data_IF_301292954647
#
_entry.id   IF_301292954647
#
_cell.length_a   1.000
_cell.length_b   1.000
_cell.length_c   1.000
_cell.angle_alpha   90.00
_cell.angle_beta   90.00
_cell.angle_gamma   90.00
#
_symmetry.space_group_name_H-M   'P 1'
#
loop_
_entity.id
_entity.type
_entity.pdbx_description
1 polymer ?
#
# COMPACT_ATOMS: atom_id res chain seq x y z
N UNK A 1 29.53 -13.80 -14.72
CA UNK A 1 29.68 -14.55 -13.42
C UNK A 1 29.16 -13.33 -11.96
N UNK A 2 27.99 -12.44 -12.29
CA UNK A 2 27.41 -11.66 -11.28
C UNK A 2 25.95 -11.64 -11.75
N UNK A 3 24.74 -12.47 -11.43
CA UNK A 3 23.91 -12.42 -11.63
C UNK A 3 23.05 -12.81 -10.40
N UNK A 4 23.08 -12.57 -9.47
CA UNK A 4 22.32 -13.11 -8.10
C UNK A 4 21.76 -11.66 -7.44
N UNK A 5 22.39 -10.58 -7.09
CA UNK A 5 22.11 -9.87 -6.37
C UNK A 5 21.52 -8.99 -6.13
N UNK A 6 20.38 -8.25 -7.67
CA UNK A 6 19.44 -7.68 -7.90
C UNK A 6 17.94 -8.08 -7.39
N UNK A 7 17.64 -9.40 -6.74
CA UNK A 7 16.63 -9.90 -6.67
C UNK A 7 16.06 -9.77 -5.07
N UNK A 8 16.15 -9.04 -4.45
CA UNK A 8 16.42 -8.54 -2.43
C UNK A 8 15.84 -7.22 -2.70
N UNK A 9 15.91 -6.35 -3.33
CA UNK A 9 15.45 -4.72 -2.94
C UNK A 9 14.15 -4.63 -3.69
N UNK A 10 13.23 -4.17 -2.99
CA UNK A 10 11.62 -4.01 -3.84
C UNK A 10 10.90 -5.07 -3.46
N UNK A 11 10.74 -5.69 -1.79
CA UNK A 11 9.50 -6.54 -2.21
C UNK A 11 8.62 -5.38 -1.08
N UNK A 12 7.75 -4.49 -1.09
CA UNK A 12 6.76 -4.10 -0.50
C UNK A 12 5.55 -5.53 -0.36
N UNK A 13 5.86 -6.25 1.03
CA UNK A 13 4.93 -7.77 1.80
C UNK A 13 3.41 -6.90 1.27
N UNK A 14 2.44 -7.21 0.95
CA UNK A 14 0.68 -6.93 0.76
C UNK A 14 0.57 -7.47 2.52
N UNK A 15 0.11 -5.86 2.50
CA UNK A 15 -1.09 -5.85 4.27
C UNK A 15 -1.20 -7.28 4.55
N UNK A 16 -2.31 -8.03 3.68
CA UNK A 16 -2.29 -9.41 4.24
C UNK A 16 -1.19 -10.10 4.53
N UNK A 17 -0.06 -9.98 3.83
CA UNK A 17 0.97 -11.15 3.86
C UNK A 17 1.62 -10.77 5.20
N UNK A 18 1.44 -9.22 5.41
CA UNK A 18 1.89 -9.00 7.00
C UNK A 18 1.13 -9.49 7.82
N UNK A 19 0.31 -9.27 8.04
CA UNK A 19 -1.22 -9.78 8.83
C UNK A 19 -1.19 -11.17 8.87
N UNK A 20 -0.69 -12.17 7.99
CA UNK A 20 -0.85 -13.58 7.86
C UNK A 20 0.82 -13.80 8.48
N UNK A 21 1.45 -13.45 8.38
CA UNK A 21 2.90 -13.34 8.84
C UNK A 21 2.79 -13.44 10.14
N UNK A 22 2.53 -11.99 10.72
CA UNK A 22 2.37 -11.81 12.66
C UNK A 22 1.45 -12.99 12.91
N UNK A 23 0.09 -13.53 12.90
CA UNK A 23 -0.60 -14.90 12.73
C UNK A 23 0.19 -15.95 12.77
N UNK A 24 1.03 -16.14 11.75
CA UNK A 24 1.96 -17.26 11.95
C UNK A 24 2.79 -17.16 12.74
N UNK A 25 3.54 -16.12 13.27
CA UNK A 25 4.38 -15.89 14.66
C UNK A 25 4.14 -16.09 15.45
N UNK A 26 2.74 -15.23 15.86
CA UNK A 26 2.10 -15.65 16.73
C UNK A 26 1.61 -17.25 17.61
N UNK A 27 1.40 -18.40 16.24
CA UNK A 27 0.90 -19.18 16.22
C UNK A 27 1.78 -20.01 16.86
N UNK A 28 3.05 -20.04 16.40
CA UNK A 28 4.33 -20.69 16.49
C UNK A 28 4.76 -20.19 18.30
N UNK A 29 4.74 -19.02 18.52
CA UNK A 29 4.59 -19.01 19.97
C UNK A 29 3.73 -19.68 20.79
N UNK A 30 2.92 -19.80 20.60
CA UNK A 30 1.84 -20.49 21.48
C UNK A 30 1.76 -21.75 21.52
N UNK A 31 2.51 -22.41 20.04
CA UNK A 31 2.70 -23.89 19.93
C UNK A 31 4.04 -24.28 20.85
N UNK A 32 5.05 -23.58 21.27
CA UNK A 32 6.03 -23.89 22.10
C UNK A 32 5.77 -23.83 23.72
N UNK A 33 4.28 -22.71 23.70
CA UNK A 33 4.17 -23.07 25.55
C UNK A 33 3.66 -24.11 25.78
N UNK A 34 4.21 -24.54 27.13
CA UNK A 34 3.37 -25.74 27.90
C UNK A 34 1.97 -26.02 27.25
N UNK A 35 1.80 -27.03 27.01
CA UNK A 35 0.31 -28.03 27.03
C UNK A 35 -0.40 -27.75 27.80
N UNK A 36 -0.38 -27.00 29.43
CA UNK A 36 -1.46 -26.72 30.41
C UNK A 36 -1.41 -25.28 30.35
N UNK A 37 -0.79 -24.87 28.97
CA UNK A 37 -1.22 -23.34 28.85
C UNK A 37 -2.65 -22.86 28.13
N UNK A 38 -3.52 -22.47 28.66
CA UNK A 38 -4.50 -21.80 28.51
C UNK A 38 -4.92 -21.64 26.71
N UNK A 39 -3.58 -20.67 26.61
CA UNK A 39 -3.30 -19.94 25.04
C UNK A 39 -3.04 -21.32 24.10
N UNK A 40 -2.47 -22.30 24.71
CA UNK A 40 -2.10 -23.50 23.85
C UNK A 40 -3.81 -24.59 23.88
N UNK A 41 -4.15 -24.08 24.58
CA UNK A 41 -5.50 -25.47 25.00
C UNK A 41 -6.60 -24.97 23.94
N UNK A 42 -7.00 -23.15 23.70
CA UNK A 42 -8.14 -22.18 23.29
C UNK A 42 -7.33 -22.38 21.76
N UNK A 43 -6.26 -22.92 21.37
CA UNK A 43 -5.84 -23.04 19.61
C UNK A 43 -6.29 -24.48 19.37
N UNK A 44 -6.17 -25.36 20.07
CA UNK A 44 -6.71 -26.72 19.89
C UNK A 44 -8.07 -27.02 20.54
N UNK A 45 -8.79 -26.31 21.03
CA UNK A 45 -10.25 -26.39 21.42
C UNK A 45 -11.45 -26.26 20.66
N UNK A 46 -12.67 -27.28 20.42
CA UNK A 46 -13.50 -26.91 19.32
C UNK A 46 -14.61 -27.01 20.44
N UNK A 47 -15.19 -25.60 20.42
CA UNK A 47 -16.66 -25.81 20.75
C UNK A 47 -17.45 -26.69 20.17
N UNK A 48 -18.09 -27.12 20.84
CA UNK A 48 -19.15 -28.14 20.66
C UNK A 48 -20.56 -27.66 20.69
N UNK A 49 -21.54 -27.19 19.58
CA UNK A 49 -22.49 -26.48 19.48
C UNK A 49 -23.10 -25.87 18.73
N UNK A 50 -24.41 -26.68 17.88
CA UNK A 50 -24.93 -25.71 16.63
C UNK A 50 -25.26 -24.11 16.74
N UNK A 51 -24.54 -23.40 15.41
CA UNK A 51 -24.37 -22.46 15.21
C UNK A 51 -25.53 -21.81 14.93
N UNK A 52 -25.73 -20.03 15.02
CA UNK A 52 -27.38 -19.63 14.87
C UNK A 52 -27.19 -19.59 13.21
N UNK A 53 -28.37 -19.87 12.27
CA UNK A 53 -28.67 -19.66 10.92
C UNK A 53 -28.26 -17.87 10.21
N UNK A 54 -27.54 -17.82 9.50
CA UNK A 54 -26.83 -16.71 9.12
C UNK A 54 -25.67 -15.59 9.74
N UNK A 55 -24.95 -16.34 10.41
CA UNK A 55 -23.42 -15.92 10.89
C UNK A 55 -22.00 -16.20 9.90
N UNK A 56 -21.46 -15.24 9.85
CA UNK A 56 -20.36 -15.71 8.94
C UNK A 56 -19.61 -16.79 9.55
N UNK A 57 -18.67 -17.86 8.75
CA UNK A 57 -18.32 -18.53 9.13
C UNK A 57 -16.59 -18.53 9.02
N UNK A 58 -16.44 -17.26 9.97
CA UNK A 58 -14.95 -16.91 9.92
C UNK A 58 -13.77 -17.16 11.31
N UNK A 59 -14.27 -18.09 11.79
CA UNK A 59 -13.13 -18.24 13.06
C UNK A 59 -11.75 -18.95 12.87
N UNK A 60 -10.98 -18.29 13.70
CA UNK A 60 -9.57 -18.39 13.69
C UNK A 60 -9.15 -20.04 13.09
N UNK A 61 -9.77 -20.45 13.96
CA UNK A 61 -9.46 -21.95 13.31
C UNK A 61 -9.04 -22.59 12.54
N UNK A 62 -10.54 -22.00 11.80
CA UNK A 62 -11.28 -22.56 9.92
C UNK A 62 -9.99 -21.71 9.46
N UNK A 63 -9.92 -20.27 9.44
CA UNK A 63 -9.14 -20.10 8.91
C UNK A 63 -7.82 -20.83 8.84
N UNK A 64 -7.19 -21.20 9.88
CA UNK A 64 -5.99 -22.43 9.99
C UNK A 64 -6.42 -23.42 9.31
N UNK A 65 -7.16 -23.86 9.57
CA UNK A 65 -7.52 -25.40 8.96
C UNK A 65 -6.63 -25.06 6.95
N UNK A 66 -8.01 -24.26 6.36
CA UNK A 66 -7.53 -23.39 5.44
C UNK A 66 -6.13 -23.34 4.80
N UNK A 67 -5.54 -22.79 5.67
CA UNK A 67 -4.11 -22.28 5.70
C UNK A 67 -3.03 -23.83 5.21
N UNK A 68 -3.72 -24.84 6.80
CA UNK A 68 -2.89 -26.02 6.79
C UNK A 68 -2.99 -26.79 5.64
N UNK A 69 -4.75 -26.81 5.72
CA UNK A 69 -4.98 -27.79 4.08
C UNK A 69 -4.28 -27.44 2.75
N UNK A 70 -4.17 -25.78 2.42
CA UNK A 70 -2.85 -25.55 1.41
C UNK A 70 -1.49 -25.42 1.52
N UNK A 71 -0.77 -25.80 3.18
CA UNK A 71 0.44 -27.05 2.97
C UNK A 71 0.40 -27.79 2.71
N UNK A 72 -0.91 -28.68 2.87
CA UNK A 72 -0.89 -29.97 2.57
C UNK A 72 0.27 -30.55 4.59
N UNK A 73 -0.02 -30.07 5.18
CA UNK A 73 -0.04 -30.58 6.52
C UNK A 73 -0.51 -30.44 8.09
N UNK A 74 -0.68 -31.46 8.66
CA UNK A 74 -1.16 -32.07 10.09
C UNK A 74 -1.16 -31.43 10.78
N UNK A 75 -1.41 -31.05 12.27
CA UNK A 75 -1.32 -30.65 13.39
C UNK A 75 -0.06 -31.20 13.77
N UNK A 76 0.01 -32.03 14.27
CA UNK A 76 1.15 -33.29 14.79
C UNK A 76 2.87 -32.45 14.02
N UNK A 77 2.65 -32.19 12.59
CA UNK A 77 4.19 -32.26 12.17
C UNK A 77 4.38 -30.85 12.10
N UNK A 78 3.09 -29.92 11.91
CA UNK A 78 3.23 -28.20 12.71
C UNK A 78 3.90 -27.91 14.37
N UNK A 79 3.19 -28.66 14.87
CA UNK A 79 3.84 -28.88 16.46
C UNK A 79 5.36 -29.40 16.44
N UNK A 80 6.05 -30.44 15.35
CA UNK A 80 7.20 -30.74 15.49
C UNK A 80 7.47 -29.65 14.81
N UNK A 81 7.46 -28.73 13.66
CA UNK A 81 8.06 -27.97 13.05
C UNK A 81 8.27 -26.73 14.42
N UNK A 82 7.30 -26.45 14.91
CA UNK A 82 7.17 -25.22 15.64
C UNK A 82 8.16 -25.26 16.71
N UNK A 83 8.71 -26.45 17.24
CA UNK A 83 9.49 -26.43 18.47
C UNK A 83 11.36 -26.25 17.62
N UNK A 84 11.15 -26.19 16.30
CA UNK A 84 12.51 -26.07 15.45
C UNK A 84 12.31 -24.52 15.17
N UNK A 85 12.75 -23.40 15.64
CA UNK A 85 12.70 -22.11 15.56
C UNK A 85 13.69 -21.14 13.86
N UNK A 86 14.75 -22.20 13.20
CA UNK A 86 14.87 -22.43 11.73
C UNK A 86 13.67 -22.40 11.00
N UNK A 87 13.33 -24.11 11.37
CA UNK A 87 12.34 -24.84 10.58
C UNK A 87 10.78 -24.19 10.64
N UNK A 88 10.76 -23.31 11.59
CA UNK A 88 9.33 -22.48 11.54
C UNK A 88 9.60 -21.46 11.04
N UNK A 89 10.40 -20.61 10.91
CA UNK A 89 10.58 -19.52 10.56
C UNK A 89 10.60 -20.00 8.63
N UNK A 90 11.20 -20.23 8.19
CA UNK A 90 11.70 -21.00 7.20
C UNK A 90 9.83 -21.78 6.16
N UNK A 91 9.35 -21.96 7.32
CA UNK A 91 7.34 -22.38 6.77
C UNK A 91 6.71 -21.15 6.93
N UNK A 92 6.98 -20.13 7.80
CA UNK A 92 6.75 -18.71 7.53
C UNK A 92 7.07 -18.11 6.78
N UNK A 93 8.55 -18.12 6.17
CA UNK A 93 8.85 -16.88 5.07
C UNK A 93 8.54 -17.86 4.00
N UNK A 94 8.24 -19.05 3.85
CA UNK A 94 7.39 -19.84 2.66
C UNK A 94 5.93 -19.74 2.43
N UNK A 95 5.60 -19.28 3.56
CA UNK A 95 3.97 -19.20 3.29
C UNK A 95 3.62 -17.78 2.82
N UNK A 96 4.50 -17.07 2.98
CA UNK A 96 4.11 -15.65 2.45
C UNK A 96 4.69 -15.43 1.34
N UNK A 97 5.76 -16.27 0.88
CA UNK A 97 5.98 -16.70 -0.14
C UNK A 97 5.04 -17.45 -1.53
N UNK A 98 4.18 -18.46 -1.10
CA UNK A 98 3.75 -19.13 -1.91
C UNK A 98 2.34 -18.44 -2.54
N UNK A 99 2.04 -17.42 -1.99
CA UNK A 99 1.06 -16.51 -2.80
C UNK A 99 1.33 -15.85 -3.61
N UNK A 100 2.77 -15.85 -3.67
CA UNK A 100 3.40 -15.08 -5.42
C UNK A 100 3.02 -16.23 -6.65
N UNK A 101 2.26 -17.22 -6.13
CA UNK A 101 2.05 -18.34 -7.54
C UNK A 101 0.49 -18.39 -7.53
N UNK A 102 -0.30 -18.20 -6.49
CA UNK A 102 -1.86 -17.85 -6.88
C UNK A 102 -2.01 -17.20 -6.80
N UNK A 103 -2.01 -15.96 -6.82
CA UNK A 103 -2.07 -14.56 -7.25
C UNK A 103 -0.50 -14.34 -8.10
N UNK A 104 -0.33 -14.92 -9.67
CA UNK A 104 0.60 -14.27 -10.17
C UNK A 104 -0.44 -13.47 -10.94
N UNK A 105 -0.62 -12.19 -10.56
CA UNK A 105 -1.01 -10.93 -11.06
C UNK A 105 0.01 -10.17 -11.62
N UNK A 106 -0.09 -10.80 -12.75
CA UNK A 106 0.57 -9.89 -14.00
C UNK A 106 1.31 -8.56 -13.52
N UNK A 107 2.47 -9.46 -12.92
CA UNK A 107 3.95 -8.32 -13.48
C UNK A 107 3.91 -8.54 -15.05
N UNK A 108 3.21 -7.32 -15.40
CA UNK A 108 3.07 -6.47 -16.98
C UNK A 108 4.90 -6.75 -16.60
N UNK A 109 5.80 -7.26 -18.17
CA UNK A 109 6.66 -7.15 -18.52
C UNK A 109 7.28 -5.30 -18.64
N UNK A 110 6.12 -4.76 -18.81
CA UNK A 110 6.01 -3.42 -18.76
C UNK A 110 5.85 -2.71 -16.90
N UNK A 111 7.16 -2.71 -16.74
CA UNK A 111 6.36 -2.31 -14.91
C UNK A 111 6.11 -0.89 -15.04
N UNK A 112 5.18 -0.72 -14.19
CA UNK A 112 4.36 0.39 -14.79
C UNK A 112 3.61 0.87 -13.28
N UNK A 113 3.88 2.24 -12.65
CA UNK A 113 2.94 2.69 -11.77
C UNK A 113 1.75 2.76 -11.48
N UNK A 114 0.83 2.30 -12.64
CA UNK A 114 -0.41 2.53 -13.07
C UNK A 114 -1.31 1.61 -12.82
N UNK A 115 -1.28 0.54 -11.80
CA UNK A 115 -1.89 -0.48 -10.83
C UNK A 115 -1.62 0.23 -10.12
N UNK A 116 -0.70 0.89 -9.36
CA UNK A 116 -0.82 1.20 -7.55
C UNK A 116 -1.75 2.23 -7.77
N UNK A 117 -1.54 3.00 -8.52
CA UNK A 117 -2.03 4.23 -8.98
C UNK A 117 -3.74 3.96 -9.23
N UNK A 118 -4.37 3.10 -9.84
CA UNK A 118 -5.56 2.66 -9.97
C UNK A 118 -6.31 1.91 -8.88
N UNK A 119 -5.41 1.67 -8.61
CA UNK A 119 -5.80 1.00 -6.39
C UNK A 119 -5.82 1.76 -5.90
N UNK A 120 -5.40 2.62 -5.72
CA UNK A 120 -5.42 3.89 -4.72
C UNK A 120 -6.28 4.74 -4.81
N UNK A 121 -6.74 4.87 -6.75
CA UNK A 121 -7.96 6.00 -6.67
C UNK A 121 -8.95 5.23 -6.06
N UNK A 122 -8.86 3.23 -6.41
CA UNK A 122 -10.41 3.06 -6.04
C UNK A 122 -10.55 3.43 -4.68
N UNK A 123 -9.51 3.01 -3.43
CA UNK A 123 -9.74 3.16 -2.39
C UNK A 123 -10.04 4.94 -2.19
N UNK A 124 -9.39 5.95 -2.60
CA UNK A 124 -9.66 6.66 -2.26
C UNK A 124 -11.00 7.23 -2.74
N UNK A 125 -11.73 6.77 -3.65
CA UNK A 125 -13.33 6.62 -4.51
C UNK A 125 -13.89 6.14 -3.10
N UNK A 126 -13.66 4.71 -2.56
CA UNK A 126 -14.43 4.43 -1.53
C UNK A 126 -14.43 5.05 -0.22
N UNK A 127 -13.34 5.40 -0.07
CA UNK A 127 -13.21 6.39 1.01
C UNK A 127 -13.95 8.15 1.28
N UNK A 128 -13.96 8.75 0.03
CA UNK A 128 -14.89 9.47 -0.22
C UNK A 128 -16.53 9.48 -0.42
N UNK A 129 -16.66 8.36 -1.10
CA UNK A 129 -18.11 7.88 -0.97
C UNK A 129 -18.58 7.15 0.48
N UNK A 130 -17.83 6.95 1.27
CA UNK A 130 -18.96 6.78 3.00
C UNK A 130 -18.71 8.10 3.28
N UNK A 131 -18.04 9.64 3.20
CA UNK A 131 -18.63 10.33 3.53
C UNK A 131 -19.62 11.02 2.40
N UNK A 132 -20.12 10.72 1.75
CA UNK A 132 -21.55 11.37 0.95
C UNK A 132 -22.26 12.26 1.66
N UNK A 133 -22.63 11.77 2.67
CA UNK A 133 -23.52 12.81 3.61
C UNK A 133 -22.95 13.72 4.40
N UNK A 134 -21.75 14.01 4.27
CA UNK A 134 -20.79 15.27 4.60
C UNK A 134 -20.58 16.43 3.02
N UNK A 135 -20.27 16.04 2.28
CA UNK A 135 -20.83 16.07 1.30
C UNK A 135 -21.54 17.12 0.62
N UNK A 136 -23.13 16.32 0.74
CA UNK A 136 -24.36 16.72 0.64
C UNK A 136 -25.04 17.90 1.65
N UNK A 137 -24.54 17.98 3.11
CA UNK A 137 -24.65 18.74 3.71
C UNK A 137 -24.47 20.28 3.59
N UNK A 138 -25.83 20.82 3.82
CA UNK A 138 -25.74 22.44 3.73
C UNK A 138 -25.46 23.34 5.10
N UNK A 139 -25.25 22.50 6.11
CA UNK A 139 -24.54 22.86 7.26
C UNK A 139 -23.31 23.17 7.04
N UNK A 140 -22.51 22.58 6.56
CA UNK A 140 -20.68 22.36 6.50
C UNK A 140 -20.72 23.39 5.78
N UNK A 141 -19.88 24.12 5.58
CA UNK A 141 -19.09 25.41 4.96
C UNK A 141 -18.01 24.82 4.11
N UNK A 142 -17.75 24.96 2.73
CA UNK A 142 -16.82 24.56 1.67
C UNK A 142 -15.36 24.49 2.38
N UNK A 143 -15.18 25.52 3.44
CA UNK A 143 -13.62 24.85 3.93
C UNK A 143 -13.43 23.65 4.74
N UNK A 144 -14.57 24.08 5.27
CA UNK A 144 -14.30 22.13 6.18
C UNK A 144 -14.55 21.09 5.64
N UNK A 145 -15.44 20.91 4.34
CA UNK A 145 -15.55 19.99 3.08
C UNK A 145 -14.19 19.59 2.87
N UNK A 146 -13.48 20.94 2.18
CA UNK A 146 -12.16 20.57 1.66
C UNK A 146 -10.91 20.45 2.55
N UNK A 147 -11.15 20.48 4.11
CA UNK A 147 -9.99 20.22 5.16
C UNK A 147 -10.66 18.40 5.05
N UNK A 148 -11.29 18.13 5.73
CA UNK A 148 -11.80 16.64 5.31
C UNK A 148 -11.24 15.72 4.52
N UNK A 149 -11.52 16.89 2.93
CA UNK A 149 -11.03 16.07 1.49
C UNK A 149 -9.90 15.71 1.73
N UNK A 150 -9.03 16.94 2.28
CA UNK A 150 -7.58 16.75 2.22
C UNK A 150 -6.91 15.66 3.36
N UNK A 151 -7.45 15.42 4.77
CA UNK A 151 -7.20 14.77 5.60
C UNK A 151 -7.58 13.31 5.20
N UNK A 152 -8.88 12.85 4.42
CA UNK A 152 -8.99 11.77 4.24
C UNK A 152 -8.80 10.91 3.36
N UNK A 153 -9.47 11.97 1.91
CA UNK A 153 -9.37 11.29 0.73
C UNK A 153 -8.32 11.82 0.10
N UNK A 154 -7.20 12.76 0.07
CA UNK A 154 -5.71 13.18 -0.55
C UNK A 154 -5.24 12.39 0.08
N UNK A 155 -5.34 11.97 1.29
CA UNK A 155 -3.70 11.58 2.03
C UNK A 155 -3.87 9.99 1.55
N UNK A 156 -4.97 9.15 1.60
CA UNK A 156 -5.19 8.42 0.93
C UNK A 156 -4.79 7.92 -0.64
N UNK A 157 -5.15 8.69 -1.43
CA UNK A 157 -4.97 9.03 -2.66
C UNK A 157 -3.25 8.93 -3.12
N UNK A 158 -2.59 9.69 -1.85
CA UNK A 158 -0.94 10.21 -2.28
C UNK A 158 0.02 9.63 -1.41
N UNK A 159 -0.82 9.03 -0.72
CA UNK A 159 0.33 7.85 0.32
C UNK A 159 1.36 7.31 -0.17
N UNK A 160 2.76 7.77 -0.15
CA UNK A 160 3.46 6.74 -0.72
C UNK A 160 3.51 7.09 -2.06
N UNK A 161 3.26 8.61 -2.63
CA UNK A 161 3.36 9.05 -3.95
C UNK A 161 5.03 9.82 -4.22
N UNK A 162 5.47 9.90 -3.11
CA UNK A 162 6.85 10.37 -2.90
C UNK A 162 8.10 9.30 -3.99
N UNK A 163 7.65 7.95 -4.08
CA UNK A 163 8.21 7.16 -5.16
C UNK A 163 7.78 7.21 -6.27
N UNK A 164 6.42 7.50 -6.72
CA UNK A 164 6.16 6.87 -7.94
C UNK A 164 7.10 7.94 -8.74
N UNK A 165 7.02 7.28 -10.45
CA UNK A 165 6.81 7.90 -11.54
C UNK A 165 5.98 8.64 -11.85
N UNK A 166 6.18 9.84 -12.12
CA UNK A 166 5.04 11.04 -12.39
C UNK A 166 5.41 11.07 -13.83
N UNK A 167 4.87 9.86 -14.82
CA UNK A 167 4.76 10.09 -16.03
C UNK A 167 2.92 11.06 -16.19
N UNK A 168 3.38 12.29 -17.36
CA UNK A 168 2.53 12.71 -17.39
C UNK A 168 1.21 12.53 -17.26
N UNK A 169 0.97 10.96 -17.61
CA UNK A 169 -0.25 10.37 -17.73
C UNK A 169 -0.64 10.04 -16.47
N UNK A 170 -0.02 9.64 -15.60
CA UNK A 170 -0.16 9.14 -14.22
C UNK A 170 -0.85 10.69 -13.25
N UNK A 171 -0.07 11.72 -13.39
CA UNK A 171 -0.46 12.62 -13.22
C UNK A 171 -1.97 13.57 -13.35
N UNK A 172 -2.26 13.40 -14.60
CA UNK A 172 -3.36 13.89 -15.27
C UNK A 172 -4.22 12.67 -14.28
N UNK A 173 -4.20 11.57 -14.41
CA UNK A 173 -5.30 10.60 -13.70
C UNK A 173 -6.04 10.98 -12.83
N UNK A 174 -4.77 11.04 -11.56
CA UNK A 174 -4.71 11.95 -10.31
C UNK A 174 -5.46 13.29 -10.48
N UNK A 175 -5.26 14.11 -11.43
CA UNK A 175 -5.64 15.04 -11.13
C UNK A 175 -7.08 15.26 -11.81
N UNK A 176 -7.64 14.40 -12.49
CA UNK A 176 -8.73 13.98 -13.02
C UNK A 176 -9.98 13.58 -11.97
N UNK A 177 -9.30 12.41 -11.18
CA UNK A 177 -10.04 12.15 -9.76
C UNK A 177 -10.35 13.11 -8.97
N UNK A 178 -9.09 13.98 -8.55
CA UNK A 178 -8.75 15.49 -7.53
C UNK A 178 -9.87 16.34 -8.28
N UNK A 179 -10.27 16.43 -9.42
CA UNK A 179 -10.85 17.32 -9.90
C UNK A 179 -12.98 17.23 -9.62
N UNK A 180 -12.87 16.11 -9.97
CA UNK A 180 -14.29 15.32 -9.86
C UNK A 180 -14.71 15.36 -8.61
N UNK A 181 -13.46 15.25 -7.58
CA UNK A 181 -13.81 15.29 -6.02
C UNK A 181 -14.39 16.85 -5.54
N UNK A 182 -13.93 17.73 -6.23
CA UNK A 182 -13.73 18.70 -5.65
C UNK A 182 -14.98 19.58 -6.44
N UNK A 183 -15.45 19.28 -7.72
CA UNK A 183 -17.09 19.90 -8.12
C UNK A 183 -18.11 19.23 -7.38
N UNK A 184 -17.73 17.87 -7.11
CA UNK A 184 -18.73 17.42 -6.36
C UNK A 184 -19.33 18.07 -4.96
N UNK A 185 -18.06 18.34 -3.87
CA UNK A 185 -17.92 19.11 -2.54
C UNK A 185 -18.39 20.17 -2.56
N UNK A 186 -18.34 21.17 -4.05
CA UNK A 186 -18.78 22.80 -4.55
C UNK A 186 -20.02 22.17 -5.05
N UNK A 187 -21.11 21.15 -5.05
CA UNK A 187 -22.05 20.90 -5.85
C UNK A 187 -22.17 21.24 -6.89
N UNK A 188 -21.29 21.04 -7.59
CA UNK A 188 -21.72 22.22 -9.00
C UNK A 188 -22.27 20.81 -9.91
N UNK A 189 -23.01 21.06 -10.64
CA UNK A 189 -23.85 20.35 -11.48
C UNK A 189 -24.10 20.63 -12.85
N UNK A 190 -24.26 19.96 -13.55
CA UNK A 190 -24.44 20.34 -15.05
C UNK A 190 -25.95 21.02 -15.03
N UNK A 191 -26.43 22.14 -15.41
CA UNK A 191 -25.33 22.79 -17.00
C UNK A 191 -24.14 23.61 -16.15
N UNK A 192 -24.19 24.09 -15.18
CA UNK A 192 -22.76 24.98 -14.46
C UNK A 192 -21.75 24.35 -14.73
N UNK A 193 -21.07 25.17 -15.74
CA UNK A 193 -19.25 24.77 -16.28
C UNK A 193 -18.33 25.87 -15.58
N UNK A 194 -17.52 25.57 -15.20
CA UNK A 194 -16.41 25.80 -14.34
C UNK A 194 -15.03 25.55 -14.34
N UNK A 195 -14.20 26.43 -15.26
CA UNK A 195 -12.42 26.06 -15.38
C UNK A 195 -11.95 25.40 -14.04
N UNK A 196 -10.91 24.66 -14.72
CA UNK A 196 -10.18 23.94 -13.76
C UNK A 196 -8.91 24.90 -12.91
N UNK A 197 -8.98 26.24 -13.53
CA UNK A 197 -8.26 27.50 -12.39
C UNK A 197 -9.25 27.98 -11.54
N UNK A 198 -10.08 28.39 -11.78
CA UNK A 198 -11.22 28.59 -11.03
C UNK A 198 -11.86 28.05 -9.77
N UNK A 199 -11.53 26.53 -10.03
CA UNK A 199 -12.23 25.23 -9.08
C UNK A 199 -10.76 25.35 -8.39
N UNK A 200 -9.71 25.51 -8.57
CA UNK A 200 -8.52 25.62 -7.81
C UNK A 200 -8.57 26.37 -6.95
N UNK A 201 -8.76 27.88 -6.88
CA UNK A 201 -8.92 29.31 -6.90
C UNK A 201 -9.55 29.17 -5.41
N UNK A 202 -11.00 28.52 -5.79
CA UNK A 202 -12.25 28.47 -4.46
C UNK A 202 -11.68 27.79 -3.69
N UNK A 203 -11.29 26.64 -4.08
CA UNK A 203 -11.11 25.62 -2.89
C UNK A 203 -9.12 25.84 -2.35
N UNK A 204 -8.74 27.06 -2.54
CA UNK A 204 -7.02 27.07 -2.18
C UNK A 204 -6.44 25.63 -2.43
N UNK A 205 -6.49 24.89 -3.40
CA UNK A 205 -6.19 23.77 -3.39
C UNK A 205 -4.74 23.61 -4.73
N UNK A 206 -3.72 23.20 -4.60
CA UNK A 206 -2.70 23.03 -5.64
C UNK A 206 -2.75 22.23 -6.89
N UNK A 207 -2.26 22.09 -8.10
CA UNK A 207 -2.46 20.67 -9.01
C UNK A 207 -1.84 19.85 -8.43
N UNK A 208 -2.21 18.54 -8.69
CA UNK A 208 -1.73 17.37 -8.51
C UNK A 208 -0.07 16.95 -8.25
N UNK A 209 0.28 17.56 -9.51
CA UNK A 209 2.22 17.85 -9.35
C UNK A 209 2.64 18.25 -8.39
N UNK A 210 2.34 19.91 -8.29
CA UNK A 210 3.10 20.72 -7.80
C UNK A 210 2.81 19.32 -5.83
N UNK A 211 1.43 19.35 -5.58
CA UNK A 211 1.35 19.01 -4.29
C UNK A 211 2.63 17.62 -4.31
N UNK A 212 2.54 17.12 -5.56
CA UNK A 212 3.73 15.48 -5.58
C UNK A 212 5.09 16.05 -5.32
N UNK A 213 4.86 17.09 -6.18
CA UNK A 213 7.21 17.52 -5.62
C UNK A 213 6.91 18.13 -4.43
N UNK A 214 6.08 19.30 -4.04
CA UNK A 214 6.42 19.51 -2.64
C UNK A 214 6.43 18.21 -1.47
N UNK A 215 5.92 16.88 -1.77
CA UNK A 215 6.01 16.02 -0.61
C UNK A 215 7.46 15.37 -0.84
N UNK A 216 7.61 14.93 -1.97
CA UNK A 216 8.69 14.76 -2.98
C UNK A 216 10.55 15.35 -2.21
N UNK A 217 10.32 16.76 -2.19
CA UNK A 217 10.89 17.79 -1.81
C UNK A 217 10.88 17.74 -0.19
N UNK A 218 9.93 17.64 0.70
CA UNK A 218 9.81 17.74 1.77
C UNK A 218 10.37 16.24 2.24
N UNK A 219 10.42 15.09 1.89
CA UNK A 219 10.89 13.35 1.80
C UNK A 219 12.54 13.50 1.65
N UNK A 220 12.85 14.39 0.85
CA UNK A 220 14.32 14.82 0.41
C UNK A 220 15.24 15.60 1.69
N UNK A 221 14.45 16.39 2.00
CA UNK A 221 14.64 17.11 3.15
C UNK A 221 14.75 16.56 4.60
N UNK A 222 14.02 15.78 4.35
CA UNK A 222 13.82 14.78 6.06
C UNK A 222 15.01 13.47 5.98
N UNK A 223 15.28 13.21 4.79
CA UNK A 223 16.18 12.45 4.04
C UNK A 223 18.03 12.62 4.59
N UNK A 224 17.66 13.90 3.99
CA UNK A 224 19.69 15.03 4.03
C UNK A 224 19.97 15.03 5.01
N UNK A 225 18.36 15.56 6.16
CA UNK A 225 18.77 15.71 7.65
C UNK A 225 19.22 14.23 8.64
N UNK A 226 18.92 13.01 7.85
CA UNK A 226 19.31 11.78 8.68
C UNK A 226 20.76 11.75 8.47
N UNK A 227 21.61 11.03 9.22
CA UNK A 227 23.07 10.73 9.67
C UNK A 227 23.58 10.00 7.92
N UNK A 228 24.68 10.02 7.49
CA UNK A 228 25.74 9.44 6.28
C UNK A 228 25.40 8.33 6.30
N UNK A 229 25.27 7.49 7.47
CA UNK A 229 25.42 6.27 7.62
C UNK A 229 23.80 5.57 6.81
N UNK A 230 22.81 6.21 6.89
CA UNK A 230 21.50 5.75 6.78
C UNK A 230 21.15 5.38 5.43
N UNK A 231 21.31 3.84 5.37
CA UNK A 231 20.67 3.07 4.19
C UNK A 231 19.70 4.26 3.05
N UNK A 232 18.71 5.08 3.34
CA UNK A 232 18.35 5.60 2.40
C UNK A 232 18.99 7.33 1.96
N UNK A 233 19.60 7.87 2.82
CA UNK A 233 20.47 8.63 2.91
C UNK A 233 21.40 8.10 1.92
N UNK A 234 22.16 7.07 1.49
CA UNK A 234 23.00 6.44 0.24
C UNK A 234 22.53 6.30 -0.89
N UNK A 235 21.09 5.83 -0.40
CA UNK A 235 20.22 5.52 -2.01
C UNK A 235 19.75 6.53 -2.64
N UNK A 236 20.03 7.59 -1.91
CA UNK A 236 19.67 9.14 -2.41
C UNK A 236 20.70 9.41 -3.76
N UNK A 237 21.98 9.12 -3.40
CA UNK A 237 23.32 9.49 -3.72
C UNK A 237 24.06 8.39 -4.92
N UNK A 238 23.25 7.30 -4.97
CA UNK A 238 23.76 5.94 -5.51
C UNK A 238 23.46 6.04 -6.98
N UNK A 239 24.34 6.02 -7.69
CA UNK A 239 24.02 6.28 -9.12
C UNK A 239 24.57 4.72 -9.98
N UNK A 240 23.86 4.03 -10.49
CA UNK A 240 24.51 2.60 -11.19
C UNK A 240 25.24 2.60 -12.37
N UNK A 241 26.32 2.63 -12.20
CA UNK A 241 27.14 2.62 -13.17
C UNK A 241 26.52 1.65 -14.31
N UNK A 242 25.93 1.92 -15.63
CA UNK A 242 25.80 0.73 -16.31
C UNK A 242 25.75 1.49 -17.67
N UNK A 243 25.82 1.03 -19.24
CA UNK A 243 25.30 1.93 -20.53
C UNK A 243 23.92 1.37 -20.27
N UNK A 244 22.88 2.04 -20.65
CA UNK A 244 21.02 2.38 -21.10
C UNK A 244 21.34 1.44 -22.58
N UNK A 245 20.17 0.65 -22.27
CA UNK A 245 19.87 0.31 -23.42
C UNK A 245 19.12 1.83 -24.14
N UNK A 246 19.32 1.57 -25.74
CA UNK A 246 19.19 2.74 -26.66
C UNK A 246 17.57 2.46 -26.79
N UNK A 247 16.55 3.27 -26.10
CA UNK A 247 14.78 3.46 -26.43
C UNK A 247 14.30 3.27 -24.62
N UNK A 248 15.43 2.94 -23.80
CA UNK A 248 14.61 2.57 -22.24
C UNK A 248 14.59 4.13 -21.62
N UNK A 249 13.04 4.60 -21.46
CA UNK A 249 13.01 6.28 -20.61
C UNK A 249 13.58 6.52 -19.38
N UNK A 250 14.17 7.36 -19.38
CA UNK A 250 15.26 7.78 -18.27
C UNK A 250 14.00 7.75 -16.88
N UNK A 251 14.42 6.64 -15.77
CA UNK A 251 13.05 6.75 -15.15
C UNK A 251 13.70 6.49 -13.26
N UNK A 252 14.60 6.90 -13.23
CA UNK A 252 15.40 6.54 -12.09
C UNK A 252 15.08 7.86 -11.08
N UNK A 253 14.50 7.39 -10.20
CA UNK A 253 14.45 8.39 -8.69
C UNK A 253 15.21 9.83 -8.55
N UNK A 254 16.51 9.74 -9.34
CA UNK A 254 17.59 10.87 -9.88
C UNK A 254 17.46 11.90 -10.78
N UNK A 255 16.86 10.70 -12.24
CA UNK A 255 16.49 11.94 -13.07
C UNK A 255 15.24 12.77 -13.07
N UNK A 256 14.04 12.41 -12.32
CA UNK A 256 13.03 12.71 -11.57
C UNK A 256 13.12 13.51 -10.68
N UNK A 257 13.92 13.78 -9.91
CA UNK A 257 14.46 14.59 -9.04
C UNK A 257 15.82 16.09 -10.04
N UNK A 258 16.20 15.98 -10.80
CA UNK A 258 17.19 16.59 -11.46
C UNK A 258 15.99 17.28 -12.06
N UNK A 259 14.92 16.32 -12.88
CA UNK A 259 14.01 17.31 -13.79
C UNK A 259 12.93 18.24 -12.98
N UNK A 260 12.76 17.93 -11.70
CA UNK A 260 11.82 18.60 -10.72
C UNK A 260 13.04 19.93 -10.52
N UNK A 261 14.58 19.61 -10.51
CA UNK A 261 15.16 21.05 -10.10
C UNK A 261 15.20 22.03 -11.80
N UNK A 262 15.15 21.30 -12.32
CA UNK A 262 15.09 21.87 -13.92
C UNK A 262 14.00 23.03 -13.97
N UNK A 263 12.73 22.78 -13.33
CA UNK A 263 11.46 22.94 -13.39
C UNK A 263 11.25 24.30 -12.65
N UNK A 264 12.70 24.50 -11.30
CA UNK A 264 12.83 25.44 -10.69
C UNK A 264 13.18 26.55 -10.48
N UNK A 265 14.36 26.57 -11.67
CA UNK A 265 14.84 27.43 -12.21
C UNK A 265 14.38 28.21 -13.64
#
# INVERSE_FOLDING_TARGET
MQSRAWRTADRCIPTEEEIRKRRWKWIGHTLRKSSNCITRQALTWNPEGKRKRGRPKNTLRRILEADMKRMNRNWKELERIAQDRVGWRMLVSGLCSFTRSNRRSIIHEQGGSDADVKARIGKASTAFLQLKNIWNSKQLSTNIKVRIFNTNVKAVLLYGAEIWRTTTTTIKKVQVFINSCLRKILNIHWPDTISNSLLWERTNQLPAEEEIRKRRWNWIGHTLRRSSNCITRQALTWNPEGKQKRGRPNNTLRWIIEADMKTMN
#
